data_IF_065346800547
#
_entry.id   IF_065346800547
#
_cell.length_a   1.000
_cell.length_b   1.000
_cell.length_c   1.000
_cell.angle_alpha   90.00
_cell.angle_beta   90.00
_cell.angle_gamma   90.00
#
_symmetry.space_group_name_H-M   'P 1'
#
loop_
_entity.id
_entity.type
_entity.pdbx_description
1 polymer ?
#
# COMPACT_ATOMS: atom_id res chain seq x y z
N UNK A 1 35.81 28.71 -15.00
CA UNK A 1 35.85 27.66 -13.82
C UNK A 1 34.94 27.07 -13.76
N UNK A 2 33.77 27.06 -14.23
CA UNK A 2 32.62 26.44 -14.26
C UNK A 2 32.57 25.55 -15.29
N UNK A 3 32.90 25.17 -16.15
CA UNK A 3 33.35 23.68 -17.25
C UNK A 3 33.78 22.94 -16.80
N UNK A 4 34.80 23.40 -15.60
CA UNK A 4 35.71 22.23 -15.11
C UNK A 4 35.08 21.73 -14.04
N UNK A 5 34.24 22.05 -13.33
CA UNK A 5 33.44 21.46 -12.34
C UNK A 5 32.24 20.66 -12.74
N UNK A 6 31.42 21.17 -13.61
CA UNK A 6 30.65 20.10 -14.59
C UNK A 6 31.20 18.97 -15.14
N UNK A 7 32.71 18.72 -16.14
CA UNK A 7 33.18 17.98 -16.63
C UNK A 7 34.02 17.01 -15.35
N UNK A 8 34.72 17.26 -14.43
CA UNK A 8 34.92 16.61 -13.21
C UNK A 8 33.25 15.85 -12.71
N UNK A 9 32.16 16.73 -12.29
CA UNK A 9 31.16 15.84 -12.19
C UNK A 9 30.67 14.85 -12.98
N UNK A 10 30.78 15.10 -14.44
CA UNK A 10 30.01 14.08 -15.30
C UNK A 10 31.19 12.82 -15.56
N UNK A 11 32.27 12.69 -15.63
CA UNK A 11 33.61 12.13 -15.12
C UNK A 11 33.24 10.74 -14.02
N UNK A 12 32.85 11.83 -13.02
CA UNK A 12 32.62 11.17 -11.51
C UNK A 12 31.44 10.33 -11.57
N UNK A 13 30.64 10.75 -12.13
CA UNK A 13 29.44 9.85 -12.23
C UNK A 13 29.57 8.37 -13.23
N UNK A 14 30.10 8.65 -14.37
CA UNK A 14 31.04 7.69 -15.59
C UNK A 14 31.73 6.99 -14.35
N UNK A 15 32.79 7.06 -14.00
CA UNK A 15 33.47 6.02 -13.29
C UNK A 15 33.24 5.75 -12.27
N UNK A 16 32.31 5.92 -11.53
CA UNK A 16 31.43 5.43 -10.17
C UNK A 16 29.74 4.81 -11.17
N UNK A 17 29.98 4.67 -12.22
CA UNK A 17 28.48 4.12 -12.97
C UNK A 17 28.02 2.62 -12.20
N UNK A 18 29.01 1.78 -11.90
CA UNK A 18 28.55 0.87 -10.89
C UNK A 18 27.48 1.38 -9.59
N UNK A 19 27.90 2.67 -8.87
CA UNK A 19 27.24 2.86 -8.03
C UNK A 19 26.04 3.83 -8.36
N UNK A 20 26.15 4.67 -9.42
CA UNK A 20 24.97 5.89 -9.99
C UNK A 20 23.98 5.08 -10.64
N UNK A 21 24.39 3.97 -11.80
CA UNK A 21 23.35 3.28 -11.98
C UNK A 21 22.20 2.70 -11.51
N UNK A 22 22.29 2.02 -10.47
CA UNK A 22 21.55 1.27 -9.70
C UNK A 22 20.58 2.69 -8.84
N UNK A 23 21.13 3.61 -8.49
CA UNK A 23 20.90 4.62 -7.54
C UNK A 23 19.73 5.54 -8.74
N UNK A 24 19.90 5.30 -9.82
CA UNK A 24 19.11 6.21 -10.95
C UNK A 24 17.77 5.60 -11.44
N UNK A 25 18.25 4.19 -11.44
CA UNK A 25 17.74 3.00 -12.30
C UNK A 25 16.17 3.18 -10.17
N UNK A 26 16.58 3.22 -9.68
CA UNK A 26 15.72 2.91 -8.50
C UNK A 26 15.11 4.47 -8.07
N UNK A 27 15.48 5.41 -8.16
CA UNK A 27 15.24 6.80 -8.64
C UNK A 27 13.62 7.20 -9.32
N UNK A 28 13.78 6.46 -10.73
CA UNK A 28 13.07 6.12 -12.28
C UNK A 28 12.04 5.52 -11.24
N UNK A 29 12.52 4.35 -10.97
CA UNK A 29 11.03 3.58 -10.48
C UNK A 29 10.51 3.93 -9.88
N UNK A 30 10.89 4.53 -8.79
CA UNK A 30 9.80 5.47 -7.54
C UNK A 30 9.11 6.18 -7.90
N UNK A 31 9.70 7.03 -8.89
CA UNK A 31 9.23 8.53 -9.42
C UNK A 31 7.92 7.74 -10.72
N UNK A 32 7.76 6.74 -10.93
CA UNK A 32 7.29 6.31 -12.22
C UNK A 32 6.00 5.62 -11.35
N UNK A 33 6.27 4.85 -10.27
CA UNK A 33 5.28 4.83 -9.88
C UNK A 33 4.39 5.38 -8.77
N UNK A 34 5.53 6.35 -8.29
CA UNK A 34 4.01 7.67 -8.02
C UNK A 34 4.05 8.38 -9.27
N UNK A 35 3.82 8.82 -9.97
CA UNK A 35 3.56 9.54 -11.56
C UNK A 35 2.13 8.52 -11.31
N UNK A 36 2.16 6.77 -11.84
CA UNK A 36 1.24 6.19 -11.70
C UNK A 36 -0.10 6.04 -11.14
N UNK A 37 0.26 6.21 -9.77
CA UNK A 37 -0.55 6.47 -8.42
C UNK A 37 -1.32 8.10 -8.80
N UNK A 38 -0.74 8.83 -8.78
CA UNK A 38 -0.71 10.43 -8.82
C UNK A 38 -1.97 10.46 -10.46
N UNK A 39 -1.39 9.83 -11.24
CA UNK A 39 -2.19 10.04 -12.69
C UNK A 39 -3.54 9.32 -12.54
N UNK A 40 -3.70 8.22 -11.79
CA UNK A 40 -4.87 7.68 -11.69
C UNK A 40 -6.09 7.98 -10.43
N UNK A 41 -5.07 8.71 -9.48
CA UNK A 41 -5.78 9.51 -8.63
C UNK A 41 -6.80 10.45 -9.47
N UNK A 42 -5.78 10.97 -10.32
CA UNK A 42 -6.47 12.47 -10.92
C UNK A 42 -7.01 12.09 -11.70
N UNK A 43 -7.51 10.43 -12.54
CA UNK A 43 -8.44 10.59 -13.91
C UNK A 43 -9.78 10.57 -13.59
N UNK A 44 -9.89 11.43 -14.59
CA UNK A 44 -11.74 11.92 -14.78
C UNK A 44 -12.56 10.57 -14.85
N UNK A 45 -12.20 9.76 -15.51
CA UNK A 45 -12.78 8.14 -15.91
C UNK A 45 -13.60 7.51 -14.40
N UNK A 46 -12.56 7.54 -13.62
CA UNK A 46 -12.96 6.96 -12.21
C UNK A 46 -13.79 7.86 -11.03
N UNK A 47 -13.88 8.94 -11.75
CA UNK A 47 -14.40 9.81 -10.64
C UNK A 47 -16.19 9.95 -10.96
N UNK A 48 -16.32 9.00 -11.99
CA UNK A 48 -17.62 8.51 -12.49
C UNK A 48 -18.50 7.42 -11.63
N UNK A 49 -17.65 7.03 -11.41
CA UNK A 49 -17.83 5.20 -10.55
C UNK A 49 -18.36 5.36 -9.33
N UNK A 50 -19.45 4.73 -8.51
CA UNK A 50 -19.57 4.31 -7.35
C UNK A 50 -19.15 4.29 -6.69
N UNK A 51 -18.55 4.70 -5.62
CA UNK A 51 -17.13 4.67 -4.34
C UNK A 51 -15.95 5.51 -5.05
N UNK A 52 -16.23 6.13 -6.01
CA UNK A 52 -15.27 7.08 -6.40
C UNK A 52 -14.05 7.73 -5.22
N UNK A 53 -15.19 8.69 -4.16
CA UNK A 53 -14.37 9.51 -3.01
C UNK A 53 -13.12 8.74 -2.06
N UNK A 54 -14.17 7.65 -1.94
CA UNK A 54 -13.15 6.39 -1.23
C UNK A 54 -11.80 6.12 -2.00
N UNK A 55 -12.28 5.93 -3.44
CA UNK A 55 -11.06 5.29 -3.84
C UNK A 55 -10.14 6.11 -3.87
N UNK A 56 -10.50 7.37 -4.23
CA UNK A 56 -9.44 8.95 -4.04
C UNK A 56 -8.52 8.53 -3.23
N UNK A 57 -9.45 8.69 -2.40
CA UNK A 57 -8.79 8.53 -0.98
C UNK A 57 -7.47 7.75 -0.52
N UNK A 58 -7.92 6.29 -0.52
CA UNK A 58 -6.88 5.28 -0.89
C UNK A 58 -5.73 5.54 -1.79
N UNK A 59 -6.09 6.09 -2.83
CA UNK A 59 -5.09 6.31 -3.73
C UNK A 59 -3.92 7.59 -3.09
N UNK A 60 -4.44 8.39 -2.81
CA UNK A 60 -4.13 10.02 -2.29
C UNK A 60 -2.95 9.33 -0.71
N UNK A 61 -3.60 8.25 -0.22
CA UNK A 61 -2.96 7.62 0.64
C UNK A 61 -1.64 6.61 0.62
N UNK A 62 -2.06 6.09 -0.82
CA UNK A 62 -1.04 5.35 -1.40
C UNK A 62 0.02 6.60 -1.88
N UNK A 63 -0.25 7.28 -2.64
CA UNK A 63 0.89 8.46 -3.08
C UNK A 63 2.04 8.95 -1.53
N UNK A 64 1.08 9.09 -0.85
CA UNK A 64 2.21 9.92 0.37
C UNK A 64 2.74 8.61 1.00
N UNK A 65 2.41 7.25 1.47
CA UNK A 65 3.54 5.60 1.10
C UNK A 65 4.31 5.97 0.83
N UNK A 66 4.10 6.14 -0.35
CA UNK A 66 4.92 5.77 -1.85
C UNK A 66 6.37 6.84 -1.66
N UNK A 67 5.64 8.36 -1.20
CA UNK A 67 6.70 9.19 -1.05
C UNK A 67 7.83 9.39 -0.24
N UNK A 68 6.86 8.79 1.52
CA UNK A 68 7.40 8.61 2.37
C UNK A 68 8.91 7.42 2.07
N UNK A 69 8.28 6.06 1.52
CA UNK A 69 9.50 4.94 1.43
C UNK A 69 10.12 5.53 0.62
N UNK A 70 10.04 5.92 -0.41
CA UNK A 70 10.96 6.52 -1.48
C UNK A 70 12.02 7.95 -0.89
N UNK A 71 11.92 8.74 0.06
CA UNK A 71 13.06 9.60 0.51
C UNK A 71 13.54 8.84 1.48
N UNK A 72 13.06 7.40 2.42
CA UNK A 72 13.70 7.37 3.16
C UNK A 72 15.24 6.47 2.19
N UNK A 73 14.36 5.21 1.21
CA UNK A 73 15.17 4.78 0.48
C UNK A 73 16.45 5.43 -0.37
N UNK A 74 15.86 6.29 -0.84
CA UNK A 74 16.76 7.62 -1.99
C UNK A 74 17.65 7.97 -1.07
N UNK A 75 17.78 8.65 0.41
CA UNK A 75 18.29 9.04 0.95
C UNK A 75 19.22 8.03 1.72
N UNK A 76 19.23 6.61 2.21
CA UNK A 76 19.70 5.56 2.39
C UNK A 76 21.09 5.22 1.15
N UNK A 77 20.28 5.20 0.21
CA UNK A 77 20.82 4.76 -0.99
C UNK A 77 22.24 6.23 -1.42
N UNK A 78 21.91 7.16 -1.16
CA UNK A 78 22.56 8.21 -1.58
C UNK A 78 23.53 8.10 -0.14
N UNK A 79 23.27 8.60 1.14
CA UNK A 79 24.06 8.12 2.14
C UNK A 79 25.45 6.94 1.74
N UNK A 80 24.70 5.79 1.14
CA UNK A 80 25.81 4.62 1.02
C UNK A 80 26.76 4.73 0.11
N UNK A 81 26.39 5.72 -1.04
CA UNK A 81 27.01 6.22 -1.92
C UNK A 81 27.78 7.40 -1.68
N UNK A 82 27.92 8.22 -0.82
CA UNK A 82 28.47 9.35 -0.30
C UNK A 82 29.46 8.37 0.99
N UNK A 83 29.00 7.86 1.43
CA UNK A 83 30.17 6.98 2.14
C UNK A 83 31.52 6.33 1.57
N UNK A 84 30.59 5.39 0.41
CA UNK A 84 31.86 4.75 -0.43
C UNK A 84 32.81 6.03 -1.51
N UNK A 85 32.31 6.95 -1.63
CA UNK A 85 33.38 8.13 -2.32
C UNK A 85 33.99 8.86 -1.03
N UNK A 86 33.65 9.19 0.43
CA UNK A 86 34.36 9.36 0.99
C UNK A 86 36.17 9.32 0.92
N UNK A 87 37.20 8.41 0.33
CA UNK A 87 38.30 8.59 -0.14
C UNK A 87 38.58 9.58 -1.20
N UNK A 88 38.07 9.72 -2.10
CA UNK A 88 37.64 10.46 -3.47
C UNK A 88 38.36 11.49 -2.68
N UNK A 89 37.00 12.24 -2.49
CA UNK A 89 36.63 13.20 -1.33
C UNK A 89 37.70 13.87 -0.45
N UNK A 90 38.42 13.28 0.04
CA UNK A 90 39.89 13.08 1.03
C UNK A 90 40.63 13.38 -0.04
N UNK A 91 40.99 12.48 -0.94
CA UNK A 91 41.79 12.92 -2.12
C UNK A 91 41.85 14.44 -2.87
N UNK A 92 40.72 14.82 -3.40
CA UNK A 92 40.71 15.79 -4.05
C UNK A 92 41.23 17.14 -3.05
N UNK A 93 40.61 17.12 -1.33
CA UNK A 93 41.45 18.15 -0.55
C UNK A 93 42.64 18.17 -0.48
N UNK A 94 43.17 16.78 -0.37
CA UNK A 94 44.93 16.80 -0.52
C UNK A 94 45.69 17.25 -2.19
N UNK A 95 45.16 17.25 -2.84
CA UNK A 95 45.34 18.07 -4.03
C UNK A 95 45.41 19.37 -4.13
N UNK A 96 45.03 20.24 -2.73
CA UNK A 96 44.40 21.60 -2.93
C UNK A 96 43.39 21.65 -3.27
N UNK A 97 42.12 21.02 -3.42
CA UNK A 97 40.68 21.60 -3.61
C UNK A 97 40.03 21.67 -2.12
N UNK A 98 39.58 23.48 -2.36
CA UNK A 98 39.06 23.64 -1.12
C UNK A 98 37.48 22.96 -0.80
N UNK A 99 37.06 23.29 0.62
CA UNK A 99 35.82 22.43 0.86
C UNK A 99 34.84 22.84 -0.42
N UNK A 100 34.27 24.62 -0.40
CA UNK A 100 33.64 24.68 -1.64
C UNK A 100 34.09 24.23 -2.55
N UNK A 101 34.64 23.91 -3.25
CA UNK A 101 34.81 23.70 -4.73
C UNK A 101 34.49 22.43 -4.87
N UNK A 102 34.94 21.47 -4.25
CA UNK A 102 34.10 19.71 -3.60
C UNK A 102 32.67 19.47 -3.32
N UNK A 103 31.88 20.86 -2.95
CA UNK A 103 30.88 20.95 -2.84
C UNK A 103 29.86 21.71 -4.02
N UNK A 104 30.33 22.27 -4.65
CA UNK A 104 30.08 22.90 -6.27
C UNK A 104 29.57 21.08 -6.93
N UNK A 105 31.08 20.26 -7.19
CA UNK A 105 31.47 19.43 -8.04
C UNK A 105 29.61 18.49 -7.28
N UNK A 106 30.11 18.25 -6.21
CA UNK A 106 28.85 17.28 -5.95
C UNK A 106 27.44 17.57 -5.87
N UNK A 107 27.33 19.22 -5.45
CA UNK A 107 25.99 19.64 -5.90
C UNK A 107 25.63 19.46 -7.54
N UNK A 108 26.30 19.48 -8.04
CA UNK A 108 25.91 19.22 -10.12
C UNK A 108 26.35 17.88 -10.40
N UNK A 109 26.80 16.89 -8.97
CA UNK A 109 26.76 15.29 -9.38
C UNK A 109 25.28 15.33 -8.90
N UNK A 110 25.13 15.59 -8.06
CA UNK A 110 23.42 15.36 -7.00
C UNK A 110 22.14 15.91 -8.13
N UNK A 111 22.43 16.99 -8.74
CA UNK A 111 21.57 17.85 -9.73
C UNK A 111 21.44 16.75 -10.85
N UNK A 112 22.20 16.49 -11.35
CA UNK A 112 22.51 15.82 -12.57
C UNK A 112 22.05 14.03 -12.79
N UNK A 113 21.76 13.92 -11.42
CA UNK A 113 21.32 12.25 -10.89
C UNK A 113 20.10 13.41 -10.73
N UNK A 114 19.75 13.51 -10.15
CA UNK A 114 18.07 14.33 -10.20
C UNK A 114 17.42 14.61 -11.17
N UNK A 115 17.80 15.20 -12.22
CA UNK A 115 17.54 15.64 -13.47
C UNK A 115 17.26 14.61 -14.98
N UNK A 116 18.47 13.38 -14.64
CA UNK A 116 18.46 12.47 -15.26
C UNK A 116 17.39 11.55 -14.25
N UNK A 117 17.06 11.14 -13.18
CA UNK A 117 16.19 10.49 -12.55
C UNK A 117 14.19 10.92 -12.48
N UNK A 118 14.65 12.08 -12.19
CA UNK A 118 13.12 12.53 -12.42
C UNK A 118 12.25 12.66 -14.35
N UNK A 119 13.39 12.98 -14.66
CA UNK A 119 13.03 12.67 -16.69
C UNK A 119 12.54 11.13 -16.70
N UNK A 120 13.28 10.58 -16.49
CA UNK A 120 13.47 9.30 -16.99
C UNK A 120 12.15 8.35 -16.43
N UNK A 121 12.21 8.17 -15.06
CA UNK A 121 10.81 8.76 -14.03
C UNK A 121 9.53 9.15 -14.53
N UNK A 122 8.99 10.58 -15.36
CA UNK A 122 8.36 10.94 -15.76
C UNK A 122 7.93 9.95 -16.88
N UNK A 123 8.84 10.20 -18.00
CA UNK A 123 8.41 9.52 -18.98
C UNK A 123 8.14 8.27 -18.60
N UNK A 124 9.02 7.24 -18.35
CA UNK A 124 8.32 5.59 -17.88
C UNK A 124 7.26 5.97 -17.49
N UNK A 125 6.83 6.53 -16.16
CA UNK A 125 5.42 6.58 -15.79
C UNK A 125 4.43 7.16 -16.25
N UNK A 126 4.44 7.95 -17.88
CA UNK A 126 3.89 8.23 -18.35
C UNK A 126 3.35 7.15 -19.44
N UNK A 127 4.63 5.94 -19.97
CA UNK A 127 4.21 4.89 -20.46
C UNK A 127 3.27 3.87 -19.87
N UNK A 128 3.31 3.64 -18.54
CA UNK A 128 3.43 3.06 -17.68
C UNK A 128 1.83 3.30 -17.49
N UNK A 129 1.52 4.35 -17.02
CA UNK A 129 0.16 4.94 -16.81
C UNK A 129 -1.13 4.55 -17.69
N UNK A 130 -0.87 4.85 -19.24
CA UNK A 130 -1.69 4.40 -19.93
C UNK A 130 -2.08 3.03 -20.34
N UNK A 131 -1.04 1.72 -19.89
CA UNK A 131 -1.01 0.30 -19.58
C UNK A 131 -1.62 -0.03 -18.14
N UNK A 132 -1.82 0.76 -17.26
CA UNK A 132 -2.36 0.39 -16.17
C UNK A 132 -4.18 1.36 -16.42
N UNK A 133 -4.32 2.23 -16.87
CA UNK A 133 -6.07 2.40 -17.28
C UNK A 133 -6.53 1.84 -18.12
N UNK A 134 -5.54 1.16 -18.93
CA UNK A 134 -6.62 0.00 -20.04
C UNK A 134 -6.43 -0.89 -19.23
N UNK A 135 -5.66 -1.47 -18.07
CA UNK A 135 -5.89 -2.58 -17.57
C UNK A 135 -6.94 -2.78 -16.14
N UNK A 136 -7.14 -1.46 -15.97
CA UNK A 136 -8.17 -0.79 -14.90
C UNK A 136 -9.93 -1.05 -15.58
N UNK A 137 -9.53 -0.73 -16.55
CA UNK A 137 -10.82 -0.25 -17.28
C UNK A 137 -11.55 -1.68 -17.98
N UNK A 138 -10.50 -2.54 -18.57
CA UNK A 138 -10.74 -4.14 -18.49
C UNK A 138 -11.47 -4.76 -17.37
N UNK A 139 -10.97 -4.53 -16.25
CA UNK A 139 -11.23 -5.43 -15.04
C UNK A 139 -12.51 -4.80 -14.65
N UNK A 140 -12.69 -3.48 -14.63
CA UNK A 140 -14.11 -2.75 -14.04
C UNK A 140 -15.19 -2.79 -15.16
N UNK A 141 -14.73 -3.42 -16.31
CA UNK A 141 -15.74 -4.09 -17.63
C UNK A 141 -16.67 -2.13 -17.82
N UNK A 142 -15.62 -1.24 -18.13
CA UNK A 142 -16.02 -0.01 -18.30
C UNK A 142 -15.64 0.55 -20.02
N UNK A 143 -17.00 0.56 -21.26
CA UNK A 143 -16.20 1.00 -22.33
C UNK A 143 -16.29 2.37 -22.35
N UNK A 144 -15.43 2.69 -21.48
CA UNK A 144 -14.98 4.56 -22.04
C UNK A 144 -13.55 4.39 -22.86
N UNK A 145 -13.76 5.42 -23.90
CA UNK A 145 -13.11 5.86 -25.00
C UNK A 145 -11.88 6.56 -24.17
N UNK A 146 -10.47 5.96 -24.55
CA UNK A 146 -9.10 5.99 -23.80
C UNK A 146 -8.79 7.02 -24.34
N UNK A 147 -9.15 8.29 -24.46
CA UNK A 147 -8.04 9.48 -24.59
C UNK A 147 -6.68 9.82 -24.08
N UNK A 148 -5.45 9.76 -24.31
CA UNK A 148 -4.79 9.92 -24.09
C UNK A 148 -4.45 11.07 -23.38
N UNK A 149 -4.42 11.82 -22.34
CA UNK A 149 -4.34 12.68 -21.83
C UNK A 149 -2.98 13.02 -20.85
N UNK A 150 -2.06 13.77 -21.11
CA UNK A 150 -0.99 13.89 -19.81
C UNK A 150 -1.91 14.28 -18.66
N UNK A 151 -1.29 14.00 -17.40
CA UNK A 151 -2.22 15.11 -16.36
C UNK A 151 -1.31 16.10 -16.19
N UNK A 152 -1.29 17.03 -16.03
CA UNK A 152 -0.46 18.19 -15.75
C UNK A 152 0.15 18.10 -14.39
N UNK A 153 -1.26 17.99 -13.43
CA UNK A 153 -1.11 18.29 -12.11
C UNK A 153 -0.97 17.28 -11.74
N UNK A 154 -0.81 15.85 -12.08
CA UNK A 154 0.34 14.97 -12.25
C UNK A 154 2.01 15.15 -12.09
N UNK A 155 2.48 15.24 -13.55
CA UNK A 155 3.61 15.39 -13.24
C UNK A 155 4.05 16.84 -12.51
N UNK A 156 3.13 17.91 -12.45
CA UNK A 156 4.02 19.07 -10.96
C UNK A 156 4.25 18.32 -10.02
N UNK A 157 3.38 17.62 -9.68
CA UNK A 157 3.40 17.15 -8.20
C UNK A 157 4.33 16.05 -8.17
N UNK A 158 4.40 15.00 -9.42
CA UNK A 158 5.89 14.62 -9.13
C UNK A 158 7.10 15.57 -8.98
N UNK A 159 6.86 16.10 -9.50
CA UNK A 159 8.13 17.45 -10.01
C UNK A 159 8.88 17.74 -8.43
N UNK A 160 7.46 18.45 -7.78
CA UNK A 160 7.48 19.08 -6.95
C UNK A 160 8.07 18.11 -5.34
N UNK A 161 7.01 17.09 -5.47
CA UNK A 161 7.81 16.33 -4.18
C UNK A 161 9.41 15.42 -4.69
N UNK A 162 9.53 14.93 -6.08
CA UNK A 162 10.75 14.54 -5.26
C UNK A 162 11.80 15.85 -6.08
N UNK A 163 11.43 16.66 -6.42
CA UNK A 163 12.36 17.82 -6.58
C UNK A 163 12.77 17.94 -4.84
N UNK A 164 11.83 18.38 -4.49
CA UNK A 164 12.22 18.46 -3.03
C UNK A 164 13.00 17.73 -2.17
N UNK A 165 12.72 16.02 -2.59
CA UNK A 165 13.52 14.92 -2.01
C UNK A 165 14.87 14.87 -2.55
N UNK A 166 15.05 15.28 -3.67
CA UNK A 166 16.42 15.01 -4.02
C UNK A 166 17.25 16.76 -3.52
N UNK A 167 16.39 17.65 -3.39
CA UNK A 167 16.80 18.99 -2.63
C UNK A 167 17.19 18.58 -1.61
N UNK A 168 16.53 18.05 -0.24
CA UNK A 168 16.81 17.32 0.66
C UNK A 168 18.50 16.35 1.13
N UNK A 169 18.32 15.50 -0.15
CA UNK A 169 19.51 14.94 -0.23
C UNK A 169 20.58 15.46 -0.32
N UNK A 170 20.96 16.86 -1.56
CA UNK A 170 21.68 17.81 -1.77
C UNK A 170 22.21 18.40 -0.47
N UNK A 171 21.52 18.86 0.47
CA UNK A 171 22.21 19.45 1.76
C UNK A 171 22.24 19.15 2.36
N UNK A 172 22.46 17.36 2.91
CA UNK A 172 22.61 16.24 3.37
C UNK A 172 23.82 15.98 3.03
N UNK A 173 24.32 15.58 1.79
CA UNK A 173 25.70 15.66 0.80
C UNK A 173 26.44 16.93 1.89
N UNK A 174 25.84 18.00 1.22
CA UNK A 174 26.98 19.01 1.63
C UNK A 174 27.07 19.39 3.17
N UNK A 175 26.43 18.87 3.56
CA UNK A 175 26.71 18.78 5.32
C UNK A 175 27.53 17.73 5.45
N UNK A 176 27.71 16.83 5.04
CA UNK A 176 28.92 16.03 5.14
C UNK A 176 30.37 16.25 5.30
N UNK A 177 30.05 17.12 3.64
CA UNK A 177 31.84 17.76 3.01
C UNK A 177 32.09 18.58 4.19
N UNK A 178 30.94 19.54 4.49
CA UNK A 178 31.68 20.33 5.63
C UNK A 178 32.18 20.26 6.72
N UNK A 179 31.36 18.75 7.36
CA UNK A 179 31.69 17.99 8.36
C UNK A 179 33.02 16.87 8.54
N UNK A 180 33.63 16.94 7.06
CA UNK A 180 34.73 15.91 7.21
C UNK A 180 36.34 16.24 7.33
N UNK A 181 36.87 16.07 8.47
CA UNK A 181 38.29 16.26 7.97
C UNK A 181 38.91 15.68 7.18
N UNK A 182 40.04 15.92 6.57
CA UNK A 182 40.59 15.60 5.23
C UNK A 182 41.30 14.37 6.25
N UNK A 183 42.01 14.35 7.30
CA UNK A 183 42.60 13.38 7.75
C UNK A 183 42.20 12.12 8.63
N UNK A 184 41.44 12.26 8.68
CA UNK A 184 40.10 10.81 8.77
C UNK A 184 39.58 10.55 7.52
N UNK A 185 39.53 11.33 6.43
CA UNK A 185 39.49 10.18 5.59
C UNK A 185 39.93 9.59 5.01
N UNK A 186 41.44 9.68 4.93
CA UNK A 186 42.10 9.22 4.56
C UNK A 186 42.91 8.28 5.15
N UNK A 187 42.66 7.97 6.64
CA UNK A 187 42.71 7.15 7.48
C UNK A 187 42.11 5.83 7.66
N UNK A 188 41.31 6.66 7.63
CA UNK A 188 39.32 5.63 7.75
C UNK A 188 39.20 4.72 6.46
N UNK A 189 40.32 4.32 5.71
CA UNK A 189 40.62 3.02 5.03
C UNK A 189 41.57 2.23 5.46
N UNK A 190 42.28 2.74 6.89
CA UNK A 190 43.56 1.89 7.55
C UNK A 190 43.05 1.77 8.46
N UNK A 191 42.30 2.29 9.31
CA UNK A 191 41.65 2.82 10.33
C UNK A 191 41.01 0.86 10.98
N UNK A 192 40.72 0.05 11.48
CA UNK A 192 39.65 -0.76 11.50
C UNK A 192 38.31 -0.24 11.80
N UNK A 193 37.07 -0.93 11.25
CA UNK A 193 36.24 0.20 11.52
C UNK A 193 35.15 0.10 13.35
N UNK A 194 35.45 1.06 13.80
CA UNK A 194 35.08 0.94 14.93
C UNK A 194 33.89 0.67 15.31
N UNK A 195 33.97 -0.26 16.34
CA UNK A 195 32.61 -1.46 16.70
C UNK A 195 31.43 -0.44 16.66
N UNK A 196 30.66 -0.96 16.65
CA UNK A 196 28.85 -0.02 16.60
C UNK A 196 28.76 -0.17 17.80
N UNK A 197 28.62 1.23 18.52
CA UNK A 197 27.71 1.27 19.64
C UNK A 197 26.27 0.79 20.17
N UNK A 198 25.89 -0.22 21.00
CA UNK A 198 24.50 -0.80 20.92
C UNK A 198 23.76 0.07 21.06
N UNK A 199 22.56 0.19 20.56
CA UNK A 199 21.69 1.60 20.41
C UNK A 199 19.79 0.68 21.06
N UNK A 200 20.41 0.29 22.48
CA UNK A 200 18.93 -0.43 22.48
C UNK A 200 17.42 -0.03 22.45
N UNK A 201 17.52 1.78 23.22
CA UNK A 201 16.54 2.36 22.84
C UNK A 201 15.80 2.28 21.81
N UNK A 202 16.85 2.66 20.08
CA UNK A 202 16.01 2.47 19.13
C UNK A 202 15.65 1.24 18.87
N UNK A 203 16.07 0.01 19.21
CA UNK A 203 15.68 -1.17 19.14
C UNK A 203 14.19 -1.60 19.78
N UNK A 204 14.14 -1.21 20.63
CA UNK A 204 12.54 -0.72 21.39
C UNK A 204 12.00 -0.06 20.69
N UNK A 205 12.10 1.17 20.83
CA UNK A 205 10.91 2.10 19.55
C UNK A 205 11.09 0.97 18.63
N UNK A 206 11.91 0.64 17.96
CA UNK A 206 11.44 -0.22 16.34
C UNK A 206 10.40 -1.39 16.79
N UNK A 207 10.80 -2.06 17.97
CA UNK A 207 9.89 -3.05 18.24
C UNK A 207 8.64 -2.54 18.71
N UNK A 208 8.10 -1.50 19.56
CA UNK A 208 7.02 -0.34 19.57
C UNK A 208 6.34 -0.12 18.57
N UNK A 209 6.99 -0.04 17.59
CA UNK A 209 6.19 0.38 15.83
C UNK A 209 5.57 -0.88 15.26
N UNK A 210 6.37 -1.70 15.51
CA UNK A 210 5.35 -2.86 14.79
C UNK A 210 4.67 -3.56 15.43
N UNK A 211 4.97 -3.43 16.51
CA UNK A 211 3.85 -3.80 17.77
C UNK A 211 2.78 -3.25 17.55
N UNK A 212 2.93 -2.15 17.52
CA UNK A 212 1.67 -0.71 17.50
C UNK A 212 0.97 -1.10 15.87
N UNK A 213 1.94 -1.28 14.76
CA UNK A 213 1.59 -1.35 13.48
C UNK A 213 0.45 -2.99 13.07
N UNK A 214 1.12 -4.14 13.84
CA UNK A 214 -0.17 -5.06 13.93
C UNK A 214 -1.36 -5.00 15.10
N UNK A 215 -0.86 -4.30 16.20
CA UNK A 215 -1.88 -3.98 16.92
C UNK A 215 -3.11 -3.41 16.75
N UNK A 216 -2.72 -2.12 15.43
CA UNK A 216 -3.85 -1.60 14.53
C UNK A 216 -4.44 -2.48 13.39
N UNK A 217 -3.73 -2.95 13.01
CA UNK A 217 -4.59 -3.87 12.11
C UNK A 217 -5.07 -5.36 12.26
N UNK A 218 -4.86 -5.61 13.62
CA UNK A 218 -5.78 -7.00 14.30
C UNK A 218 -6.78 -6.02 15.26
N UNK A 219 -6.88 -4.90 15.71
CA UNK A 219 -8.03 -4.31 16.58
C UNK A 219 -9.13 -3.19 15.63
N UNK A 220 -8.42 -2.74 14.32
CA UNK A 220 -9.31 -2.37 13.98
C UNK A 220 -10.30 -3.13 12.83
N UNK A 221 -11.83 -3.22 13.21
CA UNK A 221 -12.95 -3.78 12.71
C UNK A 221 -14.01 -2.80 11.95
N UNK A 222 -13.95 -1.42 11.82
CA UNK A 222 -14.72 -0.64 11.50
C UNK A 222 -13.96 -0.39 10.08
N UNK A 223 -14.77 -0.90 8.58
CA UNK A 223 -14.13 -0.52 7.61
C UNK A 223 -13.41 0.90 6.95
N UNK A 224 -14.31 1.80 7.36
CA UNK A 224 -13.93 3.38 7.32
C UNK A 224 -12.77 3.64 7.83
N UNK A 225 -12.31 3.36 8.98
CA UNK A 225 -11.34 3.43 10.20
C UNK A 225 -10.13 2.45 9.31
N UNK A 226 -10.67 1.63 8.97
CA UNK A 226 -9.12 0.33 8.69
C UNK A 226 -8.47 1.01 7.42
N UNK A 227 -9.13 2.03 6.65
CA UNK A 227 -8.66 2.49 5.64
C UNK A 227 -7.97 3.69 5.79
N UNK A 228 -7.83 4.44 6.82
CA UNK A 228 -7.14 6.23 6.88
C UNK A 228 -5.91 5.24 8.43
N UNK A 229 -6.35 4.15 9.26
CA UNK A 229 -5.12 3.32 10.02
C UNK A 229 -4.52 2.39 9.51
N UNK A 230 -4.98 1.95 8.41
CA UNK A 230 -4.28 0.97 7.81
C UNK A 230 -2.51 2.01 6.93
N UNK A 231 -2.79 3.13 6.50
CA UNK A 231 -1.71 3.46 6.00
C UNK A 231 -0.44 3.88 7.21
N UNK A 232 -1.32 4.45 8.48
CA UNK A 232 -0.47 4.46 9.45
C UNK A 232 0.31 3.39 10.14
N UNK A 233 -0.08 2.30 10.34
CA UNK A 233 -0.03 1.41 10.61
C UNK A 233 1.23 0.61 9.84
N UNK A 234 1.31 0.25 8.33
CA UNK A 234 1.82 0.46 7.27
C UNK A 234 2.95 1.74 7.49
N UNK A 235 3.12 2.77 7.81
CA UNK A 235 3.83 3.65 8.10
C UNK A 235 5.19 3.28 9.31
N UNK A 236 4.63 3.02 10.08
CA UNK A 236 4.87 2.22 11.54
C UNK A 236 5.86 0.79 11.39
N UNK A 237 5.05 0.19 10.63
CA UNK A 237 5.55 -1.25 10.15
C UNK A 237 7.25 -0.93 9.01
N UNK A 238 7.12 0.12 8.47
CA UNK A 238 8.33 0.43 7.49
C UNK A 238 9.53 0.91 8.46
N UNK A 239 8.95 2.06 9.35
CA UNK A 239 10.06 2.97 10.04
C UNK A 239 10.60 1.65 11.72
N UNK A 240 9.68 0.93 12.06
CA UNK A 240 10.67 -0.10 12.89
C UNK A 240 11.17 -0.96 11.68
N UNK A 241 10.83 -1.75 10.81
CA UNK A 241 11.70 -2.61 10.26
C UNK A 241 12.86 -1.99 10.12
N UNK A 242 13.13 -0.53 9.88
CA UNK A 242 14.39 -0.28 9.65
C UNK A 242 15.02 -0.04 11.09
N UNK A 243 14.23 0.39 11.83
CA UNK A 243 14.84 0.84 12.83
C UNK A 243 15.24 -0.40 13.80
N UNK A 244 14.86 -1.50 13.70
CA UNK A 244 15.34 -3.40 14.20
C UNK A 244 16.54 -3.78 13.35
N UNK A 245 16.60 -3.52 12.06
CA UNK A 245 17.93 -4.04 11.34
C UNK A 245 18.50 -3.04 11.66
N UNK A 246 18.81 -1.51 11.16
CA UNK A 246 19.71 -0.86 12.37
C UNK A 246 20.33 -1.08 13.06
N UNK A 247 19.62 -1.23 14.35
CA UNK A 247 19.50 -1.14 15.77
C UNK A 247 19.71 -2.65 16.51
N UNK A 248 18.49 -3.49 16.21
CA UNK A 248 18.13 -4.34 17.10
C UNK A 248 19.24 -5.09 16.51
N UNK A 249 19.52 -5.22 15.13
CA UNK A 249 20.77 -6.76 14.91
C UNK A 249 21.81 -6.70 15.11
N UNK A 250 22.24 -5.47 15.24
CA UNK A 250 23.22 -4.95 16.36
C UNK A 250 23.42 -5.10 18.17
N UNK A 251 22.20 -5.23 18.27
CA UNK A 251 21.62 -5.92 20.06
C UNK A 251 21.92 -7.30 19.73
N UNK A 252 21.26 -7.96 19.37
CA UNK A 252 20.97 -9.13 19.23
C UNK A 252 22.52 -10.03 18.65
N UNK A 253 23.13 -9.19 17.97
CA UNK A 253 24.45 -9.96 17.60
C UNK A 253 25.56 -9.86 18.94
N UNK A 254 25.39 -8.31 19.43
CA UNK A 254 25.99 -8.57 20.99
C UNK A 254 25.79 -9.07 21.85
N UNK A 255 24.51 -9.16 22.11
CA UNK A 255 23.97 -10.09 22.90
C UNK A 255 24.16 -12.01 23.10
N UNK A 256 24.33 -11.96 21.26
CA UNK A 256 24.84 -13.63 21.06
C UNK A 256 26.27 -13.66 21.71
N UNK A 257 27.21 -12.76 21.21
CA UNK A 257 28.53 -12.66 21.62
C UNK A 257 29.06 -12.42 23.21
N UNK A 258 27.50 -12.04 23.79
CA UNK A 258 28.35 -12.11 25.54
C UNK A 258 27.87 -13.59 26.21
N UNK A 259 26.80 -14.58 25.19
CA UNK A 259 26.53 -15.89 25.44
C UNK A 259 28.04 -16.72 25.08
N UNK A 260 29.28 -16.81 26.32
CA UNK A 260 30.49 -17.21 25.91
C UNK A 260 30.45 -18.62 25.26
N UNK A 261 29.38 -19.60 25.77
CA UNK A 261 29.31 -20.83 25.19
C UNK A 261 28.56 -21.02 23.86
N UNK A 262 27.98 -20.02 23.13
CA UNK A 262 27.78 -20.01 21.91
C UNK A 262 28.75 -19.29 20.68
N UNK A 263 29.63 -18.19 21.35
CA UNK A 263 30.16 -17.29 20.73
C UNK A 263 31.59 -18.51 20.30
N UNK A 264 32.42 -18.46 21.76
CA UNK A 264 33.70 -19.32 21.67
C UNK A 264 33.36 -20.87 20.31
N UNK A 265 31.90 -21.75 19.92
CA UNK A 265 31.90 -22.41 19.38
C UNK A 265 32.76 -21.95 17.71
N UNK A 266 34.03 -22.36 17.12
CA UNK A 266 34.41 -22.56 16.08
C UNK A 266 33.48 -21.81 15.22
N UNK A 267 32.50 -22.35 14.75
CA UNK A 267 31.65 -21.74 13.43
C UNK A 267 30.62 -20.77 14.14
N UNK A 268 30.58 -20.59 14.79
CA UNK A 268 30.05 -19.21 15.40
C UNK A 268 30.78 -17.79 15.34
N UNK A 269 32.05 -17.91 15.57
CA UNK A 269 32.84 -16.91 16.30
C UNK A 269 33.11 -16.08 15.38
N UNK A 270 34.03 -16.61 14.31
CA UNK A 270 34.03 -15.66 12.27
C UNK A 270 32.72 -15.64 12.13
N UNK A 271 31.06 -15.94 12.39
CA UNK A 271 30.16 -15.17 11.63
C UNK A 271 29.56 -14.60 12.59
N UNK A 272 29.38 -14.54 13.91
CA UNK A 272 28.80 -13.50 14.61
C UNK A 272 30.06 -12.28 14.49
N UNK A 273 31.36 -12.30 14.65
CA UNK A 273 32.10 -11.19 14.85
C UNK A 273 32.32 -10.30 12.94
N UNK A 274 31.88 -11.16 12.09
CA UNK A 274 31.88 -10.70 10.48
C UNK A 274 30.50 -9.83 10.98
N UNK A 275 29.71 -10.46 11.23
CA UNK A 275 28.20 -10.16 11.06
C UNK A 275 28.27 -8.50 11.46
N UNK A 276 28.52 -8.19 12.85
CA UNK A 276 28.13 -7.13 13.27
C UNK A 276 28.70 -5.87 12.42
N UNK A 277 30.25 -6.35 12.37
CA UNK A 277 30.85 -4.92 11.49
C UNK A 277 30.20 -4.44 9.95
N UNK A 278 29.49 -6.01 9.21
CA UNK A 278 28.60 -5.96 8.31
C UNK A 278 26.89 -5.73 8.41
N UNK A 279 26.19 -5.53 9.36
CA UNK A 279 25.39 -5.18 9.58
C UNK A 279 25.56 -3.57 9.81
N UNK A 280 26.25 -3.16 10.44
CA UNK A 280 26.34 -1.69 10.71
C UNK A 280 26.77 -1.18 9.34
N UNK A 281 27.28 -1.71 8.28
CA UNK A 281 26.96 -1.07 6.72
C UNK A 281 26.03 -1.19 6.08
N UNK A 282 25.12 -2.50 5.95
CA UNK A 282 24.17 -3.06 5.35
C UNK A 282 22.90 -3.05 5.65
N UNK A 283 22.56 -2.68 6.99
CA UNK A 283 21.44 -2.64 7.86
C UNK A 283 19.74 -2.23 7.04
N UNK A 284 20.82 -0.93 6.49
CA UNK A 284 19.19 -0.09 5.88
C UNK A 284 19.17 -1.03 4.49
N UNK A 285 20.07 -1.48 3.89
CA UNK A 285 19.89 -1.89 2.26
C UNK A 285 19.49 -3.36 2.66
N UNK A 286 19.17 -4.19 3.57
CA UNK A 286 18.91 -5.15 4.42
C UNK A 286 17.15 -5.57 4.87
N UNK A 287 16.93 -3.70 5.27
CA UNK A 287 16.03 -3.22 5.33
C UNK A 287 14.70 -2.89 4.33
N UNK A 288 15.50 -2.38 3.48
CA UNK A 288 14.99 -1.94 1.99
C UNK A 288 14.63 -3.21 1.46
N UNK A 289 15.38 -3.97 0.95
CA UNK A 289 15.03 -5.61 0.59
C UNK A 289 13.90 -6.36 1.07
N UNK A 290 13.79 -6.14 2.91
CA UNK A 290 12.75 -6.81 3.44
C UNK A 290 11.53 -6.10 3.32
N UNK A 291 11.70 -4.62 3.09
CA UNK A 291 10.17 -3.88 3.28
C UNK A 291 9.32 -4.04 1.55
N UNK A 292 10.43 -4.25 0.91
CA UNK A 292 10.13 -4.66 -0.56
C UNK A 292 9.55 -5.94 -0.81
N UNK A 293 10.22 -6.94 -0.58
CA UNK A 293 9.73 -8.18 -0.73
C UNK A 293 8.64 -8.50 0.42
N UNK A 294 8.17 -7.84 1.33
CA UNK A 294 6.99 -8.05 2.42
C UNK A 294 5.91 -7.02 1.29
N UNK A 295 6.02 -5.85 0.86
CA UNK A 295 4.77 -5.37 0.11
C UNK A 295 4.44 -6.13 -0.97
N UNK A 296 5.62 -6.80 -2.06
CA UNK A 296 5.26 -7.16 -3.21
C UNK A 296 4.35 -8.68 -2.63
N UNK A 297 4.91 -9.53 -1.59
CA UNK A 297 3.98 -10.72 -0.84
C UNK A 297 2.89 -10.03 -0.52
N UNK A 298 2.42 -9.42 0.04
CA UNK A 298 1.27 -8.82 0.75
C UNK A 298 0.29 -8.50 -0.36
N UNK A 299 0.89 -7.91 -1.39
CA UNK A 299 -0.50 -7.48 -2.64
C UNK A 299 -0.62 -8.88 -3.35
N UNK A 300 0.37 -9.64 -3.71
CA UNK A 300 -0.19 -10.42 -4.39
C UNK A 300 -1.15 -11.55 -3.57
N UNK A 301 -0.44 -11.78 -2.38
CA UNK A 301 -1.36 -12.47 -1.32
C UNK A 301 -2.97 -12.07 -1.39
N UNK A 302 -3.06 -10.63 -0.88
CA UNK A 302 -4.26 -10.07 -1.02
C UNK A 302 -4.72 -10.19 -2.34
N UNK A 303 -4.53 -9.30 -3.16
CA UNK A 303 -5.15 -9.67 -4.46
C UNK A 303 -5.48 -11.23 -4.84
N UNK A 304 -4.52 -12.13 -4.33
CA UNK A 304 -4.86 -13.39 -5.22
C UNK A 304 -6.18 -14.58 -4.05
N UNK A 305 -5.94 -13.94 -2.85
CA UNK A 305 -7.12 -14.23 -1.44
C UNK A 305 -8.30 -13.14 -2.02
N UNK A 306 -8.65 -12.13 -2.43
CA UNK A 306 -9.60 -11.08 -2.85
C UNK A 306 -10.37 -11.77 -4.29
N UNK A 307 -9.56 -12.15 -5.09
CA UNK A 307 -10.15 -12.85 -6.38
C UNK A 307 -10.95 -14.03 -6.09
N UNK A 308 -10.36 -14.78 -5.41
CA UNK A 308 -11.10 -16.18 -4.97
C UNK A 308 -11.90 -16.14 -4.04
N UNK A 309 -11.81 -15.08 -2.82
CA UNK A 309 -12.95 -14.98 -2.13
C UNK A 309 -14.06 -14.34 -2.50
N UNK A 310 -13.94 -13.45 -3.79
CA UNK A 310 -15.26 -12.53 -4.06
C UNK A 310 -16.27 -13.86 -4.85
N UNK A 311 -15.64 -14.72 -5.58
CA UNK A 311 -16.92 -15.37 -6.28
C UNK A 311 -17.26 -16.05 -5.48
N UNK A 312 -16.70 -16.75 -4.17
CA UNK A 312 -17.21 -17.01 -2.79
C UNK A 312 -18.36 -16.16 -2.28
N UNK A 313 -18.10 -14.92 -2.17
CA UNK A 313 -19.17 -13.43 -1.62
C UNK A 313 -20.00 -13.60 -2.64
N UNK A 314 -20.09 -13.42 -3.97
CA UNK A 314 -20.95 -13.34 -4.61
C UNK A 314 -22.03 -14.60 -4.48
N UNK A 315 -21.53 -15.50 -5.17
CA UNK A 315 -22.47 -17.02 -4.99
C UNK A 315 -22.75 -16.86 -3.69
N UNK A 316 -22.68 -16.56 -2.82
CA UNK A 316 -23.52 -16.58 -1.30
C UNK A 316 -24.04 -15.75 -1.23
N UNK A 317 -24.08 -14.07 -1.83
CA UNK A 317 -25.01 -12.70 -1.73
C UNK A 317 -26.17 -12.74 -2.68
N UNK A 318 -26.17 -13.53 -3.77
CA UNK A 318 -26.56 -13.45 -5.10
C UNK A 318 -26.41 -14.68 -5.57
N UNK A 319 -27.43 -16.25 -5.20
CA UNK A 319 -27.18 -17.17 -5.50
C UNK A 319 -28.08 -17.99 -6.23
N UNK A 320 -28.85 -16.64 -7.23
CA UNK A 320 -29.19 -16.49 -8.10
C UNK A 320 -28.52 -15.99 -9.31
N UNK A 321 -28.65 -16.80 -10.86
CA UNK A 321 -28.22 -15.47 -11.76
C UNK A 321 -28.56 -14.16 -12.20
N UNK A 322 -30.31 -14.33 -11.79
CA UNK A 322 -31.05 -13.48 -12.30
C UNK A 322 -31.97 -13.67 -11.44
N UNK A 323 -32.18 -12.75 -10.59
CA UNK A 323 -33.06 -11.79 -9.45
C UNK A 323 -34.12 -11.05 -10.23
N UNK A 324 -35.15 -10.72 -9.90
CA UNK A 324 -36.33 -10.31 -10.04
C UNK A 324 -36.93 -9.62 -8.73
N UNK A 325 -36.91 -8.25 -8.54
CA UNK A 325 -37.87 -7.55 -7.19
C UNK A 325 -38.91 -7.14 -7.80
N UNK A 326 -40.07 -6.68 -7.26
CA UNK A 326 -41.16 -6.72 -7.16
C UNK A 326 -41.34 -5.67 -6.01
N UNK A 327 -41.81 -4.61 -5.75
CA UNK A 327 -41.70 -3.61 -4.77
C UNK A 327 -43.06 -3.03 -4.60
N UNK A 328 -43.96 -3.88 -4.00
CA UNK A 328 -45.20 -2.58 -3.27
C UNK A 328 -44.99 -1.56 -2.43
N UNK A 329 -45.22 -0.30 -2.22
CA UNK A 329 -45.19 0.47 -1.48
C UNK A 329 -46.41 0.56 -0.58
N UNK A 330 -47.68 0.12 -1.15
CA UNK A 330 -48.60 -0.21 -0.71
C UNK A 330 -49.45 -1.12 -0.85
N UNK A 331 -49.87 -2.25 -0.68
CA UNK A 331 -50.48 -3.29 -0.85
C UNK A 331 -51.98 -2.90 -1.77
N UNK A 332 -52.68 -2.63 -2.63
CA UNK A 332 -53.91 -2.15 -3.43
C UNK A 332 -54.99 -2.69 -2.49
N UNK A 333 -56.02 -2.12 -2.41
CA UNK A 333 -56.97 -2.32 -1.65
C UNK A 333 -57.55 -3.60 -2.16
N UNK A 334 -57.73 -5.19 -1.84
CA UNK A 334 -58.26 -6.44 -2.79
C UNK A 334 -57.38 -7.45 -3.53
N UNK A 335 -56.07 -7.01 -3.62
CA UNK A 335 -54.80 -7.38 -4.01
C UNK A 335 -54.53 -8.69 -3.47
N UNK A 336 -54.80 -9.30 -3.74
CA UNK A 336 -53.85 -10.74 -2.74
C UNK A 336 -52.55 -11.43 -3.12
N UNK A 337 -51.59 -11.57 -2.10
CA UNK A 337 -50.12 -11.39 -2.29
C UNK A 337 -50.08 -12.39 -3.56
N UNK A 338 -50.85 -13.62 -3.32
CA UNK A 338 -50.23 -14.79 -4.16
C UNK A 338 -50.87 -14.38 -5.93
N UNK A 339 -51.72 -13.66 -5.70
CA UNK A 339 -52.02 -13.09 -7.33
C UNK A 339 -51.05 -11.58 -7.81
N UNK A 340 -50.87 -11.19 -7.25
CA UNK A 340 -49.43 -10.19 -7.06
C UNK A 340 -48.02 -10.87 -7.74
N UNK A 341 -47.31 -12.13 -6.87
CA UNK A 341 -46.81 -12.85 -7.36
C UNK A 341 -46.86 -13.58 -8.70
N UNK A 342 -47.34 -14.38 -8.70
CA UNK A 342 -48.21 -15.21 -9.89
C UNK A 342 -48.14 -13.68 -11.59
N UNK A 343 -48.02 -12.66 -11.15
CA UNK A 343 -48.68 -11.44 -12.29
C UNK A 343 -46.96 -11.29 -12.16
N UNK A 344 -46.09 -11.34 -11.38
CA UNK A 344 -44.54 -10.89 -11.43
C UNK A 344 -43.73 -12.20 -12.04
N UNK A 345 -44.31 -12.98 -11.93
CA UNK A 345 -43.17 -14.43 -12.38
C UNK A 345 -43.67 -14.58 -14.06
N UNK A 346 -45.32 -14.12 -14.05
CA UNK A 346 -45.67 -14.06 -15.49
C UNK A 346 -44.77 -13.27 -16.40
N UNK A 347 -44.63 -12.11 -15.95
CA UNK A 347 -44.29 -10.96 -16.04
C UNK A 347 -42.41 -11.54 -16.49
N UNK A 348 -41.61 -11.43 -15.50
CA UNK A 348 -40.11 -12.19 -15.63
C UNK A 348 -39.66 -13.46 -16.58
N UNK A 349 -41.23 -14.18 -16.65
CA UNK A 349 -40.89 -15.42 -17.79
C UNK A 349 -40.99 -14.70 -18.89
N UNK A 350 -41.47 -13.92 -19.32
CA UNK A 350 -41.80 -13.41 -20.75
C UNK A 350 -40.31 -12.25 -21.12
N UNK A 351 -39.68 -12.10 -19.94
CA UNK A 351 -38.57 -11.28 -19.76
C UNK A 351 -37.50 -12.37 -20.62
N UNK A 352 -37.83 -13.43 -20.37
CA UNK A 352 -36.67 -14.67 -19.77
C UNK A 352 -36.80 -15.03 -21.27
N UNK A 353 -38.01 -15.56 -21.93
CA UNK A 353 -37.83 -16.08 -22.76
C UNK A 353 -37.78 -15.12 -23.84
N UNK A 354 -38.06 -13.82 -24.21
CA UNK A 354 -37.36 -13.06 -24.61
C UNK A 354 -35.63 -13.00 -25.27
N UNK A 355 -35.39 -13.45 -23.87
CA UNK A 355 -33.81 -13.53 -24.01
C UNK A 355 -33.11 -14.50 -24.58
N UNK A 356 -33.61 -15.75 -24.77
CA UNK A 356 -33.03 -16.94 -25.24
C UNK A 356 -31.96 -17.91 -24.33
N UNK A 357 -32.53 -17.40 -23.22
CA UNK A 357 -32.20 -18.40 -22.02
C UNK A 357 -32.85 -19.38 -21.53
N UNK A 358 -32.52 -20.41 -21.37
CA UNK A 358 -33.00 -21.58 -20.69
C UNK A 358 -33.05 -21.47 -19.16
N UNK A 359 -34.17 -21.42 -18.30
CA UNK A 359 -34.98 -21.87 -17.06
C UNK A 359 -34.17 -23.46 -16.14
N UNK A 360 -33.18 -22.86 -15.71
CA UNK A 360 -32.92 -24.44 -15.24
C UNK A 360 -33.58 -24.86 -13.56
N UNK A 361 -33.57 -23.70 -12.92
CA UNK A 361 -34.33 -24.03 -11.64
C UNK A 361 -34.78 -22.06 -11.73
N UNK A 362 -36.11 -22.27 -10.96
CA UNK A 362 -36.72 -20.73 -10.41
C UNK A 362 -37.60 -20.86 -9.34
N UNK A 363 -37.18 -19.90 -8.37
CA UNK A 363 -37.51 -19.83 -6.80
C UNK A 363 -38.00 -18.72 -6.75
N UNK A 364 -39.84 -18.47 -6.25
CA UNK A 364 -40.21 -17.14 -5.68
C UNK A 364 -40.44 -17.00 -4.42
N UNK A 365 -40.14 -16.11 -3.56
CA UNK A 365 -40.83 -15.95 -1.95
C UNK A 365 -41.13 -14.80 -1.94
N UNK A 366 -41.92 -14.24 -0.80
CA UNK A 366 -41.98 -13.00 -0.45
C UNK A 366 -41.48 -12.70 1.19
N UNK A 367 -41.28 -11.22 1.21
CA UNK A 367 -40.69 -11.19 2.32
C UNK A 367 -41.28 -9.43 2.78
N UNK A 368 -41.51 -8.99 4.07
CA UNK A 368 -41.85 -7.71 4.49
C UNK A 368 -40.20 -7.30 4.34
N UNK A 369 -39.67 -5.60 4.27
CA UNK A 369 -39.07 -5.34 4.66
C UNK A 369 -39.06 -3.71 5.58
N UNK A 370 -38.37 -3.94 6.54
CA UNK A 370 -38.53 -2.56 7.48
C UNK A 370 -37.64 -2.18 7.57
N UNK A 371 -37.10 -0.60 7.68
CA UNK A 371 -36.12 0.48 8.12
C UNK A 371 -36.44 0.71 9.84
N UNK A 372 -34.81 0.38 10.38
CA UNK A 372 -35.23 0.64 11.68
C UNK A 372 -33.40 0.67 11.95
N UNK A 373 -33.55 1.86 13.25
CA UNK A 373 -32.61 2.19 13.41
C UNK A 373 -31.97 1.16 14.56
N UNK A 374 -30.95 0.48 15.06
CA UNK A 374 -30.81 -0.28 15.96
C UNK A 374 -30.05 0.62 17.47
N UNK A 375 -30.74 0.69 18.49
CA UNK A 375 -30.23 1.36 20.03
C UNK A 375 -30.20 0.36 21.04
N UNK A 376 -28.87 -0.28 21.11
CA UNK A 376 -28.70 -1.55 22.06
C UNK A 376 -29.22 -2.82 21.60
N UNK A 377 -30.07 -3.37 22.16
CA UNK A 377 -30.87 -4.48 21.94
C UNK A 377 -32.65 -4.10 21.46
N UNK A 378 -32.19 -3.17 21.28
CA UNK A 378 -33.63 -2.54 20.47
C UNK A 378 -34.12 -2.03 19.12
N UNK A 379 -34.94 -2.56 18.44
CA UNK A 379 -35.38 -2.51 16.98
C UNK A 379 -36.23 -0.76 16.84
N UNK A 380 -35.85 0.50 16.55
CA UNK A 380 -37.14 1.85 16.32
C UNK A 380 -37.29 1.88 15.25
N UNK A 381 -38.12 2.71 14.78
CA UNK A 381 -38.29 3.03 13.56
C UNK A 381 -37.56 4.45 13.32
N UNK A 382 -36.33 4.45 12.14
CA UNK A 382 -36.12 5.24 11.37
C UNK A 382 -36.75 6.61 11.29
N UNK A 383 -36.48 7.88 12.47
CA UNK A 383 -36.76 9.16 12.69
C UNK A 383 -35.95 9.86 12.41
N UNK A 384 -34.48 9.28 12.13
CA UNK A 384 -33.35 10.43 11.71
C UNK A 384 -32.16 9.66 10.92
N UNK A 385 -31.95 9.74 9.76
CA UNK A 385 -30.86 9.48 8.69
C UNK A 385 -29.59 9.45 9.57
N UNK A 386 -28.93 9.69 10.38
CA UNK A 386 -27.83 10.09 11.21
C UNK A 386 -27.36 8.81 12.04
N UNK A 387 -28.09 7.57 12.52
CA UNK A 387 -27.84 6.90 13.34
C UNK A 387 -27.96 5.44 12.79
N UNK A 388 -27.29 4.15 12.89
CA UNK A 388 -27.05 3.03 12.50
C UNK A 388 -27.96 2.50 11.90
N UNK A 389 -28.44 2.42 10.57
CA UNK A 389 -29.44 2.24 9.61
C UNK A 389 -29.69 0.75 9.31
N UNK A 390 -30.00 -0.04 9.93
CA UNK A 390 -30.28 -1.25 9.33
C UNK A 390 -32.00 -2.00 8.47
N UNK A 391 -32.01 -2.79 8.05
CA UNK A 391 -32.92 -3.29 7.38
C UNK A 391 -33.68 -4.57 7.73
N UNK A 392 -34.46 -4.56 8.55
CA UNK A 392 -34.97 -5.71 8.82
C UNK A 392 -35.71 -6.75 7.56
N UNK A 393 -35.99 -8.07 7.75
CA UNK A 393 -36.60 -8.83 6.47
C UNK A 393 -37.24 -9.73 7.18
N UNK A 394 -38.44 -9.12 7.24
CA UNK A 394 -39.30 -10.44 8.15
C UNK A 394 -39.90 -11.90 7.09
N UNK A 395 -39.56 -13.07 6.80
CA UNK A 395 -40.22 -13.88 5.85
C UNK A 395 -40.79 -15.02 6.88
N UNK A 396 -41.65 -15.65 6.44
CA UNK A 396 -42.76 -16.65 6.46
C UNK A 396 -42.01 -17.94 6.82
N UNK A 397 -41.74 -18.75 8.05
CA UNK A 397 -41.06 -19.70 7.57
C UNK A 397 -42.43 -21.10 6.31
N UNK A 398 -43.21 -20.83 5.85
CA UNK A 398 -43.30 -21.91 4.67
C UNK A 398 -42.69 -21.28 3.65
N UNK A 399 -42.10 -19.75 3.51
CA UNK A 399 -41.40 -19.06 3.06
C UNK A 399 -40.11 -19.45 2.75
N UNK A 400 -39.68 -19.42 3.81
CA UNK A 400 -38.20 -20.32 4.16
C UNK A 400 -38.19 -21.61 3.13
N UNK A 401 -38.97 -22.87 3.21
CA UNK A 401 -39.11 -23.73 2.51
C UNK A 401 -38.90 -23.73 1.40
N UNK A 402 -39.37 -22.11 0.43
CA UNK A 402 -38.97 -22.26 -0.71
C UNK A 402 -37.83 -21.53 -1.33
N UNK A 403 -36.90 -21.25 -0.06
CA UNK A 403 -35.93 -20.70 -0.30
C UNK A 403 -34.79 -21.64 -1.11
N UNK A 404 -33.68 -21.36 -1.61
CA UNK A 404 -32.84 -21.94 -2.54
C UNK A 404 -32.07 -23.17 -1.26
N UNK A 405 -31.45 -24.27 -1.98
CA UNK A 405 -31.59 -25.12 -0.84
C UNK A 405 -30.14 -25.11 0.03
N UNK A 406 -29.40 -24.19 -0.42
CA UNK A 406 -28.05 -23.30 0.09
C UNK A 406 -28.45 -22.36 1.33
N UNK A 407 -29.50 -21.62 1.61
CA UNK A 407 -30.14 -20.81 2.37
C UNK A 407 -30.85 -21.90 3.08
N UNK A 408 -31.73 -23.04 3.14
CA UNK A 408 -32.27 -23.88 3.73
C UNK A 408 -31.21 -24.92 4.77
N UNK A 409 -30.35 -25.11 4.62
CA UNK A 409 -29.17 -25.70 5.00
C UNK A 409 -28.85 -25.10 6.06
N UNK A 410 -28.77 -23.70 6.17
CA UNK A 410 -28.18 -22.79 7.08
C UNK A 410 -29.36 -22.72 8.28
N UNK A 411 -30.23 -22.57 7.83
CA UNK A 411 -31.65 -21.95 8.61
C UNK A 411 -32.64 -22.98 8.83
N UNK A 412 -32.41 -24.44 8.32
CA UNK A 412 -33.31 -24.80 8.52
C UNK A 412 -33.10 -25.75 10.26
N UNK A 413 -32.21 -26.01 10.76
CA UNK A 413 -31.73 -26.49 11.64
C UNK A 413 -31.58 -25.86 12.86
N UNK A 414 -31.63 -23.90 12.91
CA UNK A 414 -31.48 -22.87 13.70
C UNK A 414 -32.93 -22.44 14.18
N UNK A 415 -33.95 -22.33 13.18
CA UNK A 415 -35.00 -21.75 13.42
C UNK A 415 -36.15 -22.82 14.59
N UNK A 416 -36.53 -22.07 15.46
CA UNK A 416 -36.96 -22.63 16.60
C UNK A 416 -38.62 -22.74 16.34
N UNK A 417 -39.27 -23.50 16.72
CA UNK A 417 -41.07 -23.56 16.11
C UNK A 417 -41.32 -22.13 17.26
N UNK A 418 -41.68 -21.17 16.17
CA UNK A 418 -42.27 -19.78 17.02
C UNK A 418 -43.78 -19.77 17.35
N UNK A 419 -44.15 -18.90 18.05
CA UNK A 419 -45.33 -18.87 18.91
C UNK A 419 -46.23 -17.81 18.16
N UNK A 420 -47.68 -17.85 18.11
CA UNK A 420 -47.71 -16.73 16.89
C UNK A 420 -47.51 -15.16 17.39
N UNK A 421 -47.37 -14.66 16.99
CA UNK A 421 -46.47 -13.09 17.57
C UNK A 421 -44.75 -13.26 17.64
N UNK A 422 -44.35 -14.54 18.01
CA UNK A 422 -43.37 -14.30 18.01
C UNK A 422 -42.19 -13.90 16.91
N UNK A 423 -40.95 -13.37 17.04
CA UNK A 423 -40.30 -13.59 15.68
C UNK A 423 -38.55 -13.83 16.30
N UNK A 424 -37.88 -15.15 15.85
CA UNK A 424 -36.86 -15.17 15.84
C UNK A 424 -35.48 -14.05 14.77
N UNK A 425 -34.69 -13.38 15.53
CA UNK A 425 -33.56 -12.67 14.77
C UNK A 425 -32.29 -13.77 14.40
N UNK A 426 -31.94 -13.64 13.26
CA UNK A 426 -30.61 -13.96 12.84
C UNK A 426 -29.54 -13.16 11.94
#
# INVERSE_FOLDING_TARGET
MNKIYSRLAFTNIKNNKTLYMPYIISGMVMIAMFYVMMFLNNSKGLSKVPGADALASIMGLGCGTIAVFSYIFLFYTNSFIIKRRKKEVGIYNILGMEKHHIARVLSIETLTVALAAIASGIIAGILFSKLMIMFLYRIINIKAQINFTVSASAVVNTILIFGVLYFLTLIYNLMQVKLANPIELLRGGNVGEKEPKSKWLIAIIGLGCLAGGYYIAITTKNPLQVLSLFFVAVLLVIVGTYLLFISGSIVILKALRKNKKFYYNKKHFAAVSGMIYRMKQNAGGLASICVLSTMVLVVVSTTVSMYVGMEGELKQRYPADISVYSWYKEIPAGLKLDDALKEAEAESDKIIDGSGCDIKESNSYTYFSWTVCREGEEFKPVLNYNNDISMLYFVTRDEIEKMEPGLQGRLKNKIPKLDAGSVAVY
#
